data_IF_619204940453
#
_entry.id   IF_619204940453
#
_cell.length_a   1.000
_cell.length_b   1.000
_cell.length_c   1.000
_cell.angle_alpha   90.00
_cell.angle_beta   90.00
_cell.angle_gamma   90.00
#
_symmetry.space_group_name_H-M   'P 1'
#
loop_
_entity.id
_entity.type
_entity.pdbx_description
1 polymer ?
#
# COMPACT_ATOMS: atom_id res chain seq x y z
N UNK A 1 -12.99 -14.04 -16.72
CA UNK A 1 -11.65 -13.82 -15.83
C UNK A 1 -12.10 -12.91 -15.09
N UNK A 2 -11.86 -12.97 -13.75
CA UNK A 2 -12.23 -11.78 -12.89
C UNK A 2 -11.42 -10.56 -13.03
N UNK A 3 -12.24 -9.64 -13.21
CA UNK A 3 -11.91 -8.10 -13.69
C UNK A 3 -11.02 -7.82 -11.87
N UNK A 4 -9.99 -7.39 -11.55
CA UNK A 4 -9.41 -6.84 -10.29
C UNK A 4 -9.89 -5.36 -10.10
N UNK A 5 -10.60 -5.01 -9.19
CA UNK A 5 -10.51 -3.34 -9.12
C UNK A 5 -9.41 -2.67 -9.11
N UNK A 6 -9.00 -2.02 -10.18
CA UNK A 6 -7.59 -1.00 -9.79
C UNK A 6 -7.75 -0.34 -8.41
N UNK A 7 -6.28 -0.44 -7.34
CA UNK A 7 -6.17 0.87 -6.50
C UNK A 7 -5.36 1.32 -6.25
N UNK A 8 -5.44 2.66 -6.15
CA UNK A 8 -4.30 4.08 -6.75
C UNK A 8 -4.26 4.72 -4.64
N UNK A 9 -3.67 3.94 -4.26
CA UNK A 9 -3.21 4.75 -3.01
C UNK A 9 -2.35 5.46 -2.51
N UNK A 10 -2.52 6.55 -2.06
CA UNK A 10 -1.38 7.79 -1.30
C UNK A 10 -1.03 7.46 -0.08
N UNK A 11 0.73 7.26 -0.47
CA UNK A 11 0.98 7.57 1.17
C UNK A 11 1.69 8.86 1.45
N UNK A 12 0.99 9.41 2.39
CA UNK A 12 1.46 11.17 2.57
C UNK A 12 3.17 11.02 3.72
N UNK A 13 3.43 9.77 3.83
CA UNK A 13 4.48 9.60 4.76
C UNK A 13 5.16 10.70 6.19
N UNK A 14 5.57 11.31 6.28
CA UNK A 14 5.92 12.13 7.33
C UNK A 14 5.59 13.66 6.53
N UNK A 15 4.45 13.88 6.36
CA UNK A 15 4.59 15.05 5.52
C UNK A 15 2.87 15.31 6.01
N UNK A 16 2.71 16.87 5.95
CA UNK A 16 1.70 17.85 6.19
C UNK A 16 1.03 18.03 7.96
N UNK A 17 1.06 18.87 8.41
CA UNK A 17 -0.12 18.81 9.48
C UNK A 17 -1.30 18.82 9.19
N UNK A 18 -1.94 19.20 10.64
CA UNK A 18 -3.44 18.60 10.15
C UNK A 18 -4.34 19.78 9.50
N UNK A 19 -4.07 20.84 9.74
CA UNK A 19 -4.82 22.05 8.70
C UNK A 19 -4.00 21.65 7.01
N UNK A 20 -2.58 21.80 7.01
CA UNK A 20 -2.34 21.15 5.56
C UNK A 20 -3.11 19.51 5.24
N UNK A 21 -2.72 18.81 5.76
CA UNK A 21 -3.78 17.64 5.79
C UNK A 21 -5.45 17.59 5.39
N UNK A 22 -6.08 18.74 5.85
CA UNK A 22 -7.19 19.02 5.35
C UNK A 22 -7.33 19.58 4.19
N UNK A 23 -6.87 20.66 3.96
CA UNK A 23 -6.69 21.51 2.75
C UNK A 23 -6.59 20.24 1.44
N UNK A 24 -5.54 19.56 1.45
CA UNK A 24 -4.90 18.70 0.73
C UNK A 24 -6.29 17.37 0.70
N UNK A 25 -6.76 17.42 1.42
CA UNK A 25 -8.23 16.30 1.41
C UNK A 25 -9.33 17.03 0.71
N UNK A 26 -9.55 17.83 0.87
CA UNK A 26 -10.83 18.95 0.31
C UNK A 26 -10.29 18.71 -0.61
N UNK A 27 -9.32 19.78 -1.59
CA UNK A 27 -8.66 19.51 -3.07
C UNK A 27 -8.66 18.39 -3.48
N UNK A 28 -8.29 17.13 -2.79
CA UNK A 28 -8.16 15.79 -3.93
C UNK A 28 -9.77 15.74 -4.18
N UNK A 29 -10.79 15.42 -3.35
CA UNK A 29 -12.44 15.30 -3.25
C UNK A 29 -12.73 15.93 -4.24
N UNK A 30 -12.93 17.35 -3.99
CA UNK A 30 -13.06 18.38 -5.22
C UNK A 30 -12.88 18.03 -6.78
N UNK A 31 -11.81 17.18 -6.68
CA UNK A 31 -11.65 17.04 -8.17
C UNK A 31 -11.99 15.54 -8.76
N UNK A 32 -13.00 14.65 -7.86
CA UNK A 32 -13.23 13.56 -8.16
C UNK A 32 -14.68 13.44 -8.23
N UNK A 33 -15.03 12.65 -9.45
CA UNK A 33 -16.62 12.75 -10.07
C UNK A 33 -17.46 11.90 -8.80
N UNK A 34 -17.12 10.76 -8.29
CA UNK A 34 -17.59 9.57 -7.47
C UNK A 34 -17.88 8.67 -8.26
N UNK A 35 -17.43 8.46 -9.34
CA UNK A 35 -17.51 7.52 -10.66
C UNK A 35 -16.00 7.18 -11.19
N UNK A 36 -14.85 6.94 -10.21
CA UNK A 36 -13.94 6.63 -10.55
C UNK A 36 -13.92 5.18 -10.68
N UNK A 37 -13.27 4.59 -11.40
CA UNK A 37 -13.41 2.70 -12.07
C UNK A 37 -11.91 2.60 -10.88
N UNK A 38 -11.26 3.28 -10.15
CA UNK A 38 -10.31 2.98 -9.15
C UNK A 38 -10.91 2.73 -7.81
N UNK A 39 -10.57 2.05 -6.87
CA UNK A 39 -10.26 2.52 -5.72
C UNK A 39 -9.49 3.06 -4.75
N UNK A 40 -9.91 4.39 -4.30
CA UNK A 40 -9.27 5.31 -3.64
C UNK A 40 -8.25 5.42 -2.56
N UNK A 41 -7.47 5.42 -1.91
CA UNK A 41 -7.02 5.52 -0.62
C UNK A 41 -6.02 6.10 -0.65
N UNK A 42 -5.94 7.11 0.50
CA UNK A 42 -5.11 8.39 0.68
C UNK A 42 -4.37 7.98 2.58
N UNK A 43 -3.30 7.85 2.85
CA UNK A 43 -2.61 7.45 4.34
C UNK A 43 -2.01 9.03 4.97
N UNK A 44 -3.03 9.69 5.61
CA UNK A 44 -2.12 10.40 5.96
C UNK A 44 -1.17 10.18 7.51
N UNK A 45 -0.32 10.95 7.87
CA UNK A 45 0.43 10.87 9.49
C UNK A 45 -0.58 10.36 10.44
N UNK A 46 -0.55 9.75 11.67
CA UNK A 46 -1.34 9.33 12.47
C UNK A 46 -2.12 10.19 13.09
N UNK A 47 -1.59 11.50 13.50
CA UNK A 47 -2.06 12.91 13.64
C UNK A 47 -3.63 13.27 12.80
N UNK A 48 -3.16 13.36 11.57
CA UNK A 48 -4.50 13.94 10.67
C UNK A 48 -5.09 12.82 10.30
N UNK A 49 -5.76 11.87 10.99
CA UNK A 49 -6.52 10.62 10.43
C UNK A 49 -7.76 11.18 11.05
N UNK A 50 -7.65 11.81 11.85
CA UNK A 50 -9.79 11.73 12.75
C UNK A 50 -10.03 13.41 11.37
N UNK A 51 -9.22 14.24 11.32
CA UNK A 51 -9.48 15.38 11.04
C UNK A 51 -9.65 14.96 9.34
N UNK A 52 -9.10 13.52 8.92
CA UNK A 52 -8.86 13.52 7.29
C UNK A 52 -10.26 12.54 6.83
N UNK A 53 -10.27 11.93 8.32
CA UNK A 53 -11.57 10.80 7.87
C UNK A 53 -12.50 12.06 8.01
N UNK A 54 -13.52 12.66 8.79
CA UNK A 54 -14.34 13.88 8.54
C UNK A 54 -14.55 14.43 7.26
N UNK A 55 -13.76 15.06 6.52
CA UNK A 55 -13.55 15.34 4.93
C UNK A 55 -13.92 14.32 4.42
N UNK A 56 -13.60 13.41 4.34
CA UNK A 56 -13.51 11.55 3.04
C UNK A 56 -14.97 11.00 3.37
N UNK A 57 -15.46 11.13 4.38
CA UNK A 57 -16.42 10.38 5.30
C UNK A 57 -17.65 9.65 4.33
N UNK A 58 -18.15 10.77 3.39
CA UNK A 58 -19.49 10.68 2.39
C UNK A 58 -18.75 10.75 1.16
N UNK A 59 -17.35 10.26 0.86
CA UNK A 59 -16.82 10.24 -0.54
C UNK A 59 -16.08 9.21 -0.74
N UNK A 60 -15.84 8.79 -2.00
CA UNK A 60 -15.28 7.30 -2.72
C UNK A 60 -14.12 7.21 -1.97
N UNK A 61 -13.32 8.02 -1.25
CA UNK A 61 -11.89 7.33 -0.52
C UNK A 61 -11.68 7.10 0.08
N UNK A 62 -10.99 6.46 0.23
CA UNK A 62 -10.88 5.60 1.75
C UNK A 62 -9.49 5.61 2.87
N UNK A 63 -9.66 5.92 4.21
CA UNK A 63 -8.39 6.27 4.85
C UNK A 63 -7.73 4.97 4.96
N UNK A 64 -6.27 4.85 4.99
CA UNK A 64 -5.59 3.90 5.48
C UNK A 64 -4.64 4.72 6.73
N UNK A 65 -3.73 3.76 7.39
CA UNK A 65 -3.06 4.25 8.05
C UNK A 65 -1.63 3.65 7.63
N UNK A 66 -0.33 4.50 8.67
CA UNK A 66 0.79 4.03 7.36
C UNK A 66 1.44 3.21 8.39
N UNK A 67 0.98 2.64 9.15
CA UNK A 67 1.26 1.46 10.71
C UNK A 67 0.51 1.40 11.82
N UNK A 68 0.98 0.16 12.32
CA UNK A 68 0.40 -0.42 13.40
C UNK A 68 1.12 -0.76 14.41
N UNK A 69 0.42 -1.01 15.48
CA UNK A 69 1.25 -1.76 16.76
C UNK A 69 0.29 -3.31 16.57
N UNK A 70 0.52 -4.10 16.83
CA UNK A 70 -0.14 -5.66 16.31
C UNK A 70 -0.58 -5.82 18.44
N UNK A 71 -0.69 -4.73 19.45
CA UNK A 71 -1.12 -5.20 21.17
C UNK A 71 -2.26 -4.37 20.59
N UNK A 72 -3.41 -4.90 20.81
CA UNK A 72 -5.02 -3.97 21.17
C UNK A 72 -4.34 -2.61 22.15
N UNK A 73 -3.82 -2.82 23.25
CA UNK A 73 -3.68 -1.85 24.10
C UNK A 73 -2.58 -2.34 25.18
N UNK A 74 -1.88 -1.59 25.85
CA UNK A 74 -1.10 -2.11 26.66
C UNK A 74 0.49 -0.40 26.90
N UNK A 75 0.80 -1.17 28.12
CA UNK A 75 2.65 -0.04 28.24
C UNK A 75 3.20 0.13 26.54
N UNK A 76 3.07 0.77 25.79
CA UNK A 76 3.63 1.03 24.57
C UNK A 76 3.65 1.94 23.92
N UNK A 77 4.19 3.01 24.89
CA UNK A 77 4.29 4.62 24.54
C UNK A 77 4.44 5.18 23.06
N UNK A 78 3.91 5.37 22.58
CA UNK A 78 3.71 6.43 21.38
C UNK A 78 3.27 5.29 19.86
N UNK A 79 3.23 4.24 20.30
CA UNK A 79 2.22 3.20 19.57
C UNK A 79 0.99 3.65 19.07
N UNK A 80 -0.12 3.37 18.35
CA UNK A 80 -1.12 3.08 17.69
C UNK A 80 -1.77 1.88 17.26
N UNK A 81 -2.53 0.80 17.52
CA UNK A 81 -3.43 -0.15 17.53
C UNK A 81 -4.46 0.10 16.65
N UNK A 82 -4.73 -1.30 16.27
CA UNK A 82 -5.47 -1.47 14.93
C UNK A 82 -7.23 -1.02 16.10
N UNK A 83 -7.32 -1.30 17.01
CA UNK A 83 -8.60 -0.57 17.53
C UNK A 83 -8.38 0.68 17.01
N UNK A 84 -7.20 1.61 17.69
CA UNK A 84 -7.28 2.94 17.09
C UNK A 84 -7.76 3.64 16.04
N UNK A 85 -6.86 2.54 14.92
CA UNK A 85 -7.22 3.32 13.48
C UNK A 85 -8.86 2.93 13.38
N UNK A 86 -9.15 1.76 13.68
CA UNK A 86 -10.76 1.59 13.49
C UNK A 86 -11.61 2.97 14.06
N UNK A 87 -11.09 3.35 14.71
CA UNK A 87 -11.93 4.04 15.75
C UNK A 87 -11.89 5.59 14.87
N UNK A 88 -10.65 5.97 14.30
CA UNK A 88 -10.40 7.05 13.72
C UNK A 88 -10.94 6.93 12.20
N UNK A 89 -11.66 5.78 11.99
CA UNK A 89 -12.30 5.56 10.45
C UNK A 89 -11.32 5.07 9.12
N UNK A 90 -10.28 4.49 9.38
CA UNK A 90 -9.61 3.69 9.09
C UNK A 90 -9.74 2.54 8.18
N UNK A 91 -10.04 2.11 6.86
CA UNK A 91 -9.95 1.00 6.58
C UNK A 91 -9.19 0.15 5.98
N UNK A 92 -8.22 0.72 5.75
CA UNK A 92 -6.64 0.48 5.34
C UNK A 92 -5.50 0.33 6.22
N UNK A 93 -4.61 0.08 6.46
CA UNK A 93 -3.01 0.73 6.74
C UNK A 93 -2.31 -0.28 5.99
N UNK A 94 -0.86 0.05 6.00
CA UNK A 94 -0.05 0.33 5.54
C UNK A 94 0.89 -0.39 6.33
N UNK A 95 1.48 -1.62 5.68
CA UNK A 95 2.48 -2.46 7.02
C UNK A 95 3.51 -2.70 6.65
N UNK A 96 5.06 -3.06 6.66
CA UNK A 96 6.07 -3.25 5.89
C UNK A 96 7.19 -2.45 5.63
N UNK A 97 6.34 -1.13 4.95
CA UNK A 97 7.09 -0.27 4.38
C UNK A 97 8.16 0.08 4.39
N UNK A 98 9.52 -0.02 3.00
CA UNK A 98 10.33 0.11 2.94
C UNK A 98 11.39 0.95 4.42
N UNK A 99 10.90 2.39 3.89
CA UNK A 99 11.08 3.26 5.17
C UNK A 99 11.12 2.59 6.76
N UNK A 100 9.90 1.68 6.93
CA UNK A 100 9.78 1.35 8.43
C UNK A 100 10.74 -0.06 8.48
N UNK A 101 11.33 -0.66 7.52
CA UNK A 101 12.16 -1.87 7.79
C UNK A 101 13.75 -0.80 7.66
N UNK A 102 13.50 0.16 7.20
CA UNK A 102 15.17 0.49 6.71
C UNK A 102 15.40 1.75 8.02
N UNK A 103 14.31 2.20 8.28
CA UNK A 103 14.96 3.38 9.73
C UNK A 103 14.50 2.97 11.16
N UNK A 104 13.42 2.06 11.23
CA UNK A 104 12.94 1.83 12.46
C UNK A 104 13.10 -0.18 12.55
N UNK A 105 13.91 -0.63 11.86
CA UNK A 105 13.94 -1.74 12.09
C UNK A 105 12.45 -2.91 12.16
N UNK A 106 11.82 -2.78 11.40
CA UNK A 106 10.45 -3.60 11.27
C UNK A 106 10.93 -4.73 10.28
N UNK A 107 11.08 -5.96 11.21
CA UNK A 107 11.67 -7.07 11.30
C UNK A 107 10.02 -8.31 10.29
N UNK A 108 10.39 -9.15 9.11
CA UNK A 108 9.48 -9.77 8.85
C UNK A 108 8.39 -10.04 9.64
N UNK A 109 8.69 -10.56 10.98
CA UNK A 109 7.98 -11.44 12.51
C UNK A 109 7.28 -10.05 12.58
N UNK A 110 7.99 -9.12 12.60
CA UNK A 110 7.10 -8.20 13.48
C UNK A 110 6.33 -7.68 12.21
N UNK A 111 5.61 -7.86 10.84
CA UNK A 111 4.77 -7.02 9.79
C UNK A 111 4.00 -8.33 9.84
N UNK A 112 4.34 -10.22 10.66
CA UNK A 112 3.31 -11.12 10.35
C UNK A 112 2.64 -10.66 11.40
N UNK A 113 3.10 -10.23 12.70
CA UNK A 113 2.19 -10.14 13.65
C UNK A 113 1.40 -8.81 13.73
N UNK A 114 1.56 -7.88 12.92
CA UNK A 114 0.89 -6.80 12.45
C UNK A 114 -0.18 -6.67 11.45
N UNK A 115 0.07 -8.00 10.53
CA UNK A 115 -0.82 -8.23 9.71
C UNK A 115 -2.10 -9.28 10.29
N UNK A 116 -1.54 -9.89 11.11
CA UNK A 116 -2.40 -10.55 11.95
C UNK A 116 -3.64 -9.72 12.87
N UNK A 117 -3.10 -8.53 13.51
CA UNK A 117 -3.82 -7.47 14.25
C UNK A 117 -4.82 -7.00 13.12
N UNK A 118 -4.17 -6.22 12.24
CA UNK A 118 -5.09 -5.71 11.10
C UNK A 118 -6.16 -6.71 10.61
N UNK A 119 -5.95 -7.78 10.29
CA UNK A 119 -7.26 -8.87 9.95
C UNK A 119 -8.26 -9.13 10.75
N UNK A 120 -7.80 -9.35 12.57
CA UNK A 120 -8.53 -9.23 13.33
C UNK A 120 -9.55 -8.05 13.52
N UNK A 121 -8.90 -7.23 13.53
CA UNK A 121 -9.72 -5.92 13.94
C UNK A 121 -10.86 -5.51 12.45
N UNK A 122 -10.34 -6.64 11.50
CA UNK A 122 -10.93 -5.71 9.93
C UNK A 122 -10.52 -4.67 9.36
N UNK A 123 -9.16 -4.39 9.30
CA UNK A 123 -8.86 -3.44 8.63
C UNK A 123 -7.84 -3.99 7.07
N UNK A 124 -7.75 -3.93 6.19
CA UNK A 124 -6.59 -4.26 5.13
C UNK A 124 -5.59 -3.94 5.00
N UNK A 125 -5.01 -5.18 5.35
CA UNK A 125 -3.41 -4.86 5.21
C UNK A 125 -3.26 -4.50 3.61
N UNK A 126 -2.16 -3.25 3.39
CA UNK A 126 -1.50 -3.26 2.47
C UNK A 126 -0.13 -3.38 3.13
N UNK A 127 0.76 -4.56 2.46
CA UNK A 127 1.46 -5.64 2.91
C UNK A 127 2.69 -4.98 1.46
N UNK A 128 3.89 -4.31 2.35
CA UNK A 128 4.73 -3.88 1.21
C UNK A 128 5.78 -4.69 1.45
N UNK A 129 6.54 -5.63 0.47
CA UNK A 129 7.87 -5.69 0.26
C UNK A 129 8.63 -5.20 -0.79
N UNK A 130 9.82 -5.71 -0.72
CA UNK A 130 11.19 -5.24 -1.95
C UNK A 130 12.18 -4.94 -1.34
N UNK A 131 13.10 -4.85 -2.42
CA UNK A 131 14.54 -5.40 -1.91
C UNK A 131 15.06 -3.93 -2.43
N UNK A 132 16.53 -4.01 -1.82
CA UNK A 132 17.36 -3.64 -2.26
C UNK A 132 18.54 -2.58 -3.30
N UNK A 133 19.31 -1.56 -3.21
CA UNK A 133 19.70 -1.49 -4.24
C UNK A 133 20.79 -2.81 -4.60
N UNK A 134 21.21 -2.75 -3.35
CA UNK A 134 22.72 -3.61 -3.23
C UNK A 134 22.18 -5.33 -3.66
N UNK A 135 20.81 -6.02 -2.97
CA UNK A 135 20.26 -6.82 -3.33
C UNK A 135 19.69 -7.23 -4.70
N UNK A 136 19.41 -6.12 -5.22
CA UNK A 136 18.76 -6.32 -6.75
C UNK A 136 20.39 -6.44 -8.07
N UNK A 137 21.43 -5.76 -7.25
CA UNK A 137 22.72 -5.91 -7.94
C UNK A 137 23.22 -7.44 -7.95
N UNK A 138 23.14 -7.59 -6.55
CA UNK A 138 23.23 -8.96 -6.38
C UNK A 138 22.74 -10.09 -6.68
N UNK A 139 21.82 -9.87 -7.75
CA UNK A 139 20.93 -10.66 -8.41
C UNK A 139 20.10 -11.36 -7.29
N UNK A 140 19.58 -10.83 -6.31
CA UNK A 140 19.12 -11.35 -5.24
C UNK A 140 17.24 -11.10 -5.01
N UNK A 141 16.54 -10.19 -6.07
CA UNK A 141 15.39 -9.94 -6.37
C UNK A 141 14.47 -11.02 -5.54
N UNK A 142 14.50 -12.00 -6.44
CA UNK A 142 13.24 -13.31 -6.04
C UNK A 142 13.72 -13.97 -4.86
N UNK A 143 14.69 -13.70 -4.03
CA UNK A 143 15.07 -14.63 -3.06
C UNK A 143 14.50 -13.95 -1.41
N UNK A 144 14.88 -12.63 -1.60
CA UNK A 144 14.69 -11.52 -0.88
C UNK A 144 12.93 -11.40 -0.35
N UNK A 145 12.01 -11.31 -1.91
CA UNK A 145 10.80 -11.11 -1.79
C UNK A 145 10.34 -12.34 -0.79
N UNK A 146 10.76 -13.78 -1.97
CA UNK A 146 9.69 -14.92 -0.94
C UNK A 146 10.29 -15.06 0.41
N UNK A 147 11.22 -14.72 0.71
CA UNK A 147 11.61 -14.86 1.93
C UNK A 147 10.66 -13.39 3.23
N UNK A 148 10.59 -12.34 2.24
CA UNK A 148 9.63 -11.37 3.17
C UNK A 148 8.23 -11.99 3.06
N UNK A 149 7.48 -12.41 2.17
CA UNK A 149 5.81 -13.48 2.24
C UNK A 149 6.52 -14.20 2.79
N UNK A 150 7.10 -15.51 2.90
CA UNK A 150 7.02 -16.29 3.48
C UNK A 150 7.05 -15.88 4.91
N UNK A 151 8.10 -15.13 5.71
CA UNK A 151 8.19 -14.63 6.77
C UNK A 151 6.89 -14.07 6.99
N UNK A 152 5.88 -12.53 6.21
CA UNK A 152 5.42 -12.41 6.82
C UNK A 152 4.07 -12.92 6.36
N UNK A 153 3.92 -13.70 5.78
CA UNK A 153 2.59 -14.77 5.72
C UNK A 153 2.43 -15.41 5.89
N UNK A 154 3.19 -15.79 7.03
CA UNK A 154 3.15 -17.11 7.88
C UNK A 154 1.95 -17.63 8.86
N UNK A 155 1.38 -18.55 8.72
CA UNK A 155 0.37 -18.69 9.65
C UNK A 155 -1.39 -18.10 9.03
N UNK A 156 -0.98 -17.16 7.84
CA UNK A 156 -2.19 -16.65 7.44
C UNK A 156 -2.86 -17.59 7.00
N UNK A 157 -4.17 -17.76 6.81
CA UNK A 157 -5.22 -18.37 6.12
C UNK A 157 -5.66 -18.02 4.87
N UNK A 158 -5.88 -18.78 3.94
CA UNK A 158 -6.49 -18.29 2.32
C UNK A 158 -7.74 -16.92 2.87
N UNK A 159 -8.91 -17.17 4.06
CA UNK A 159 -9.60 -16.37 3.86
C UNK A 159 -9.02 -15.21 4.85
N UNK A 160 -8.21 -15.25 5.64
CA UNK A 160 -7.39 -13.91 6.12
C UNK A 160 -6.07 -13.32 4.67
N UNK A 161 -5.82 -14.06 4.27
CA UNK A 161 -4.96 -12.99 3.00
C UNK A 161 -6.04 -12.65 2.02
N UNK A 162 -7.21 -13.25 1.90
CA UNK A 162 -8.07 -12.34 0.51
C UNK A 162 -8.55 -11.05 0.93
N UNK A 163 -8.15 -10.69 2.28
CA UNK A 163 -8.95 -9.27 2.63
C UNK A 163 -7.33 -8.35 2.42
N UNK A 164 -6.29 -8.57 2.14
CA UNK A 164 -4.79 -8.13 1.81
C UNK A 164 -4.79 -7.47 0.61
N UNK A 165 -3.96 -6.72 0.62
CA UNK A 165 -3.39 -5.91 -0.96
C UNK A 165 -1.97 -6.22 -0.57
N UNK A 166 -1.18 -6.83 -1.76
CA UNK A 166 0.23 -6.42 -1.54
C UNK A 166 0.78 -5.46 -2.28
N UNK A 167 2.33 -4.85 -1.92
CA UNK A 167 2.45 -3.68 -3.06
C UNK A 167 3.84 -3.65 -2.78
N UNK A 168 4.47 -3.92 -3.78
CA UNK A 168 5.81 -4.04 -4.47
C UNK A 168 6.67 -3.04 -4.67
N UNK A 169 7.30 -2.64 -3.56
CA UNK A 169 8.02 -1.50 -3.27
C UNK A 169 9.73 -1.94 -4.35
N UNK A 170 10.20 -1.54 -5.17
CA UNK A 170 11.52 -1.57 -5.51
C UNK A 170 12.44 -0.37 -4.61
N UNK A 171 12.57 -0.64 -3.54
CA UNK A 171 13.58 0.43 -2.94
C UNK A 171 14.87 1.45 -3.57
N UNK A 172 15.51 0.38 -4.35
CA UNK A 172 16.07 0.92 -5.20
C UNK A 172 15.94 2.30 -6.06
N UNK A 173 14.36 2.54 -6.50
CA UNK A 173 13.59 3.61 -7.26
C UNK A 173 13.04 4.40 -6.38
N UNK A 174 13.30 4.37 -5.02
CA UNK A 174 11.99 5.00 -4.32
C UNK A 174 12.99 6.50 -3.92
N UNK A 175 12.71 7.50 -4.61
CA UNK A 175 13.11 8.92 -4.03
C UNK A 175 14.44 9.35 -4.83
N UNK A 176 15.25 8.36 -5.18
CA UNK A 176 16.32 7.95 -5.94
C UNK A 176 16.69 8.83 -7.39
N UNK A 177 15.60 9.08 -7.97
CA UNK A 177 15.02 9.46 -9.38
C UNK A 177 15.47 8.37 -10.32
N UNK A 178 15.68 6.98 -10.20
CA UNK A 178 15.66 6.05 -10.86
C UNK A 178 13.92 5.25 -10.72
N UNK A 179 14.14 4.83 -12.05
CA UNK A 179 12.51 3.92 -12.16
C UNK A 179 12.93 2.73 -12.87
N UNK A 180 12.16 1.71 -11.58
CA UNK A 180 11.78 -0.22 -12.48
C UNK A 180 11.23 0.54 -14.31
N UNK A 181 11.93 -0.50 -15.05
CA UNK A 181 11.03 -0.59 -16.52
C UNK A 181 10.05 -1.13 -16.36
N UNK A 182 8.65 -0.96 -17.19
CA UNK A 182 6.96 -2.12 -17.22
C UNK A 182 7.62 -3.36 -17.03
N UNK A 183 8.60 -3.88 -18.09
CA UNK A 183 8.81 -5.44 -17.92
C UNK A 183 9.92 -5.52 -16.87
N UNK A 184 10.30 -4.84 -15.79
CA UNK A 184 10.62 -4.99 -14.37
C UNK A 184 9.88 -5.22 -13.49
N UNK A 185 8.90 -3.85 -13.77
CA UNK A 185 7.98 -4.28 -12.24
C UNK A 185 6.79 -5.05 -13.03
N UNK A 186 6.00 -5.63 -14.29
CA UNK A 186 5.63 -6.87 -14.51
C UNK A 186 6.49 -8.27 -14.27
N UNK A 187 7.86 -8.84 -13.81
CA UNK A 187 7.90 -9.99 -13.72
C UNK A 187 8.65 -10.15 -12.30
N UNK A 188 8.71 -8.74 -11.64
CA UNK A 188 8.26 -8.75 -9.90
C UNK A 188 7.05 -9.44 -9.42
N UNK A 189 6.00 -8.45 -10.36
CA UNK A 189 4.81 -8.90 -10.33
C UNK A 189 3.78 -9.87 -10.03
N UNK A 190 4.23 -10.29 -11.63
CA UNK A 190 3.97 -12.44 -11.83
C UNK A 190 4.52 -13.33 -11.19
N UNK A 191 6.19 -12.41 -10.51
CA UNK A 191 6.66 -13.93 -9.69
C UNK A 191 5.52 -13.74 -8.09
N UNK A 192 5.76 -12.33 -7.55
CA UNK A 192 4.60 -12.19 -6.40
C UNK A 192 3.42 -13.12 -6.49
N UNK A 193 2.73 -12.77 -7.69
CA UNK A 193 1.42 -13.36 -8.27
C UNK A 193 1.27 -14.87 -7.92
N UNK A 194 2.60 -15.55 -8.50
CA UNK A 194 2.84 -16.90 -9.12
C UNK A 194 3.30 -17.82 -7.83
N UNK A 195 3.78 -16.81 -6.08
CA UNK A 195 3.53 -17.31 -5.40
C UNK A 195 2.83 -17.08 -4.14
N UNK A 196 2.01 -16.39 -4.56
CA UNK A 196 0.76 -16.58 -3.98
C UNK A 196 -0.29 -17.60 -4.13
N UNK A 197 -0.29 -18.24 -5.40
CA UNK A 197 -1.03 -18.90 -6.37
C UNK A 197 -0.88 -20.41 -5.68
N UNK A 198 0.81 -20.66 -5.27
CA UNK A 198 1.34 -21.81 -4.73
C UNK A 198 0.88 -21.60 -2.96
N UNK A 199 0.93 -21.17 -2.65
CA UNK A 199 0.73 -20.83 -1.14
C UNK A 199 -0.76 -20.63 -0.69
N UNK A 200 -1.79 -19.75 -1.63
CA UNK A 200 -2.81 -19.38 -1.30
C UNK A 200 -4.35 -20.19 -2.10
N UNK A 201 -3.58 -20.78 -3.56
CA UNK A 201 -4.53 -21.27 -4.52
C UNK A 201 -4.88 -20.22 -5.43
N UNK A 202 -5.16 -20.55 -6.83
CA UNK A 202 -5.30 -20.27 -8.20
C UNK A 202 -6.48 -18.98 -7.99
N UNK A 203 -7.74 -19.24 -7.00
CA UNK A 203 -8.75 -18.14 -7.01
C UNK A 203 -8.17 -17.20 -6.50
N UNK A 204 -7.62 -17.21 -4.76
CA UNK A 204 -6.87 -16.46 -4.01
C UNK A 204 -5.90 -15.25 -4.65
N UNK A 205 -4.70 -16.02 -5.45
CA UNK A 205 -4.22 -15.31 -6.26
C UNK A 205 -4.79 -14.32 -7.20
N UNK A 206 -5.45 -15.22 -8.06
CA UNK A 206 -5.82 -14.43 -8.96
C UNK A 206 -7.30 -13.43 -8.67
N UNK A 207 -7.51 -13.28 -7.26
CA UNK A 207 -8.36 -11.67 -6.86
C UNK A 207 -7.49 -11.21 -6.52
N UNK A 208 -6.41 -11.55 -5.52
CA UNK A 208 -5.33 -10.50 -4.72
C UNK A 208 -4.94 -9.37 -5.99
N UNK A 209 -4.88 -7.96 -5.47
CA UNK A 209 -4.31 -6.86 -5.72
C UNK A 209 -2.88 -6.80 -5.57
N UNK A 210 -2.07 -6.56 -6.52
CA UNK A 210 -0.82 -6.25 -6.01
C UNK A 210 -0.34 -5.02 -7.23
N UNK A 211 0.18 -3.75 -6.08
CA UNK A 211 0.41 -2.32 -6.42
C UNK A 211 1.57 -2.08 -6.52
N UNK A 212 1.97 -1.30 -7.49
CA UNK A 212 3.51 -0.68 -7.46
C UNK A 212 3.64 0.70 -6.95
N UNK A 213 4.96 0.38 -6.13
CA UNK A 213 5.37 1.28 -5.32
C UNK A 213 6.52 1.70 -5.40
N UNK A 214 6.80 1.76 -6.91
CA UNK A 214 7.83 2.88 -6.98
C UNK A 214 7.94 3.89 -7.40
N UNK A 215 8.04 4.37 -8.51
CA UNK A 215 8.21 5.79 -8.81
C UNK A 215 6.80 6.14 -9.86
N UNK A 216 5.65 6.52 -9.43
CA UNK A 216 4.76 6.18 -10.25
C UNK A 216 4.57 7.68 -10.51
N UNK A 217 3.77 8.49 -11.27
CA UNK A 217 3.88 9.99 -12.03
C UNK A 217 3.05 10.06 -13.52
N UNK A 218 2.34 10.86 -13.51
CA UNK A 218 0.90 10.63 -14.38
C UNK A 218 1.73 10.30 -15.83
N UNK A 219 2.12 10.50 -16.02
CA UNK A 219 3.43 10.00 -17.55
C UNK A 219 3.57 8.84 -18.06
N UNK A 220 3.20 8.10 -16.22
CA UNK A 220 4.03 6.74 -16.67
C UNK A 220 2.82 5.70 -15.87
N UNK A 221 2.08 6.57 -15.25
CA UNK A 221 1.04 5.16 -14.60
C UNK A 221 0.30 4.52 -15.76
N UNK A 222 -0.37 5.22 -17.00
CA UNK A 222 -1.46 4.38 -18.14
C UNK A 222 -0.49 3.07 -18.21
N UNK A 223 0.83 3.38 -18.55
CA UNK A 223 1.94 2.06 -18.82
C UNK A 223 2.02 1.25 -18.16
N UNK A 224 2.12 1.50 -17.16
CA UNK A 224 2.00 0.87 -15.64
C UNK A 224 0.70 0.10 -15.43
N UNK A 225 -0.33 0.29 -15.61
CA UNK A 225 -1.69 -0.05 -15.35
C UNK A 225 -2.11 -0.92 -16.68
N UNK A 226 -1.84 -0.88 -17.70
CA UNK A 226 -1.84 -1.93 -18.65
C UNK A 226 -1.39 -2.86 -18.84
N UNK A 227 -0.20 -3.50 -17.79
CA UNK A 227 0.42 -4.81 -17.30
C UNK A 227 -0.56 -5.49 -16.47
N UNK A 228 -0.49 -6.85 -16.90
CA UNK A 228 -1.41 -7.77 -16.53
C UNK A 228 -1.45 -8.53 -15.05
N UNK A 229 0.06 -8.06 -14.31
CA UNK A 229 0.16 -8.30 -12.82
C UNK A 229 0.15 -7.21 -11.98
N UNK A 230 -0.38 -5.81 -12.52
CA UNK A 230 -0.08 -4.88 -12.24
C UNK A 230 -1.72 -4.03 -11.68
N UNK A 231 -1.98 -4.83 -10.19
CA UNK A 231 -3.30 -3.50 -9.93
C UNK A 231 -3.75 -2.65 -9.53
N UNK A 232 -2.40 -2.03 -9.55
CA UNK A 232 -2.41 -0.31 -8.42
C UNK A 232 -0.82 0.25 -8.68
N UNK A 233 -1.20 0.92 -8.10
CA UNK A 233 -0.14 2.09 -7.38
C UNK A 233 -0.64 2.49 -5.98
N UNK A 234 1.35 2.38 -5.10
CA UNK A 234 1.34 2.92 -3.56
C UNK A 234 2.48 4.26 -4.64
N UNK A 235 1.62 5.21 -4.33
CA UNK A 235 2.06 6.70 -4.71
C UNK A 235 2.68 7.08 -3.46
N UNK A 236 4.08 7.55 -3.42
CA UNK A 236 4.35 8.61 -2.70
C UNK A 236 4.23 9.86 -2.49
N UNK A 237 5.75 10.89 -2.83
CA UNK A 237 5.95 12.37 -3.14
C UNK A 237 4.36 12.53 -4.04
N UNK A 238 4.40 12.24 -5.49
CA UNK A 238 3.12 12.16 -6.30
C UNK A 238 1.64 12.93 -5.44
N UNK A 239 1.66 12.18 -4.22
CA UNK A 239 0.30 11.68 -3.72
C UNK A 239 0.19 13.33 -2.75
N UNK A 240 1.36 13.88 -2.61
CA UNK A 240 0.99 15.28 -1.85
C UNK A 240 0.12 16.23 -2.46
N UNK A 241 0.06 15.83 -3.82
CA UNK A 241 -0.23 17.34 -5.05
C UNK A 241 -2.03 16.72 -5.37
N UNK A 242 -2.74 17.14 -4.84
CA UNK A 242 -3.88 16.68 -5.13
C UNK A 242 -4.00 16.64 -6.84
N UNK A 243 -3.76 18.01 -7.46
CA UNK A 243 -4.07 17.70 -8.99
C UNK A 243 -2.65 16.36 -9.73
N UNK A 244 -1.66 16.28 -8.90
CA UNK A 244 -1.28 15.63 -9.76
C UNK A 244 -1.83 13.69 -9.34
N UNK A 245 -1.79 14.01 -8.27
CA UNK A 245 -2.90 12.40 -7.71
C UNK A 245 -3.67 12.29 -8.45
N UNK A 246 -4.78 13.09 -8.61
CA UNK A 246 -6.08 12.71 -9.22
C UNK A 246 -5.79 12.55 -10.83
N UNK A 247 -4.73 13.30 -11.40
CA UNK A 247 -4.19 12.85 -12.93
C UNK A 247 -3.61 11.08 -12.72
N UNK A 248 -2.87 10.81 -11.70
CA UNK A 248 -2.84 9.20 -11.63
C UNK A 248 -4.39 8.74 -10.99
N UNK A 249 -4.74 8.80 -10.98
CA UNK A 249 -6.18 8.44 -10.43
C UNK A 249 -7.45 7.75 -11.32
N UNK A 250 -7.01 8.78 -12.52
CA UNK A 250 -7.81 9.14 -13.97
C UNK A 250 -6.96 8.60 -15.03
N UNK A 251 -5.86 7.58 -14.68
CA UNK A 251 -4.68 7.16 -16.00
C UNK A 251 -5.41 6.74 -17.00
N UNK A 252 -6.44 6.65 -17.23
CA UNK A 252 -7.24 6.03 -18.58
C UNK A 252 -8.26 7.26 -19.30
N UNK A 253 -8.06 8.49 -18.94
CA UNK A 253 -8.43 9.85 -19.55
C UNK A 253 -7.81 10.51 -20.23
#
# INVERSE_FOLDING_TARGET
MTTRRPMIAGNWKMYKTCPEAEDTARALVGQLTGKEEAEIMIAPPATALVPVSRIIGDTPVQLGAQNLFWENQGAYTGEVSAPMLVSAGCRYVIIGHSERRQYFGETDEGVNKKIKAAVAARLVPVICIGESETERDGGKTFSVLDKQMEKGLEGLSEDQFSQAVMAYEPVWAIGTGRSATPEQAQEVHAHVRQFLEKRFGAQTAGAARILYGGSVKPANTAELMALPDIDGALVGGASLKPDTFAEIIHYKR
#
